data_IF_462005827676
#
_entry.id   IF_462005827676
#
_cell.length_a   1.000
_cell.length_b   1.000
_cell.length_c   1.000
_cell.angle_alpha   90.00
_cell.angle_beta   90.00
_cell.angle_gamma   90.00
#
_symmetry.space_group_name_H-M   'P 1'
#
loop_
_entity.id
_entity.type
_entity.pdbx_description
1 polymer ?
#
# COMPACT_ATOMS: atom_id res chain seq x y z
N UNK A 1 -8.21 9.16 -5.58
CA UNK A 1 -9.17 8.43 -6.87
C UNK A 1 -8.29 8.47 -8.26
N UNK A 2 -7.74 7.19 -8.72
CA UNK A 2 -6.98 7.70 -9.97
C UNK A 2 -7.76 7.96 -11.23
N UNK A 3 -7.35 8.74 -12.52
CA UNK A 3 -7.83 9.00 -13.14
C UNK A 3 -7.09 8.85 -14.48
N UNK A 4 -7.75 8.00 -15.55
CA UNK A 4 -7.00 8.27 -17.05
C UNK A 4 -7.98 8.84 -18.38
N UNK A 5 -7.66 9.38 -19.29
CA UNK A 5 -7.98 9.78 -19.71
C UNK A 5 -7.36 9.27 -21.35
N UNK A 6 -8.67 8.50 -22.42
CA UNK A 6 -8.26 7.98 -23.12
C UNK A 6 -8.70 8.78 -24.20
N UNK A 7 -7.57 9.15 -25.68
CA UNK A 7 -8.38 9.31 -27.32
C UNK A 7 -8.27 8.34 -27.62
N UNK A 8 -9.88 8.22 -27.92
CA UNK A 8 -10.51 7.13 -28.69
C UNK A 8 -10.00 7.27 -30.57
N UNK A 9 -10.34 6.58 -31.35
CA UNK A 9 -9.89 6.81 -32.60
C UNK A 9 -11.13 7.15 -33.13
N UNK A 10 -12.26 7.58 -32.96
CA UNK A 10 -13.44 8.51 -33.41
C UNK A 10 -13.29 9.38 -32.66
N UNK A 11 -12.32 10.25 -32.29
CA UNK A 11 -11.84 11.59 -31.75
C UNK A 11 -12.46 11.51 -30.84
N UNK A 12 -13.65 10.80 -30.23
CA UNK A 12 -13.87 11.19 -28.52
C UNK A 12 -13.00 10.67 -27.14
N UNK A 13 -12.96 11.43 -26.12
CA UNK A 13 -12.38 11.08 -24.90
C UNK A 13 -13.12 10.18 -23.67
N UNK A 14 -12.93 8.92 -23.44
CA UNK A 14 -12.92 8.12 -22.34
C UNK A 14 -12.08 8.48 -21.42
N UNK A 15 -13.19 8.80 -19.99
CA UNK A 15 -12.38 8.86 -18.74
C UNK A 15 -12.60 7.23 -18.22
N UNK A 16 -11.77 6.80 -17.35
CA UNK A 16 -11.67 5.86 -16.84
C UNK A 16 -10.98 5.95 -15.44
N UNK A 17 -12.09 5.78 -14.56
CA UNK A 17 -11.47 6.24 -12.33
C UNK A 17 -11.59 4.70 -12.00
N UNK A 18 -10.80 4.81 -11.08
CA UNK A 18 -10.24 3.70 -9.94
C UNK A 18 -10.58 4.62 -8.99
N UNK A 19 -11.38 3.96 -8.07
CA UNK A 19 -12.01 4.54 -6.68
C UNK A 19 -10.89 5.20 -5.82
N UNK A 20 -10.04 3.62 -5.46
CA UNK A 20 -8.73 3.78 -4.51
C UNK A 20 -7.92 3.28 -5.34
N UNK A 21 -6.38 3.62 -5.03
CA UNK A 21 -5.23 2.96 -5.68
C UNK A 21 -4.93 1.57 -4.21
N UNK A 22 -5.12 -0.06 -5.13
CA UNK A 22 -5.35 -0.63 -3.59
C UNK A 22 -3.19 -0.96 -3.47
N UNK A 23 -2.91 -1.50 -2.18
CA UNK A 23 -1.95 -2.27 -2.07
C UNK A 23 -1.29 -2.73 -2.88
N UNK A 24 -2.05 -3.88 -3.72
CA UNK A 24 -1.48 -4.27 -5.31
C UNK A 24 -0.77 -3.09 -5.94
N UNK A 25 -1.47 -2.47 -6.63
CA UNK A 25 -1.49 -0.60 -7.06
C UNK A 25 0.08 -0.31 -6.79
N UNK A 26 0.44 -0.29 -5.54
CA UNK A 26 1.53 0.66 -4.87
C UNK A 26 2.75 -0.66 -4.95
N UNK A 27 2.24 -1.60 -4.63
CA UNK A 27 3.90 -3.02 -4.96
C UNK A 27 3.47 -3.21 -6.45
N UNK A 28 2.87 -3.22 -7.34
CA UNK A 28 2.98 -2.94 -8.79
C UNK A 28 3.95 -1.94 -9.40
N UNK A 29 3.53 -0.80 -8.64
CA UNK A 29 4.02 0.88 -9.14
C UNK A 29 5.70 0.39 -8.85
N UNK A 30 5.78 0.23 -7.74
CA UNK A 30 7.34 0.06 -6.90
C UNK A 30 8.23 -1.48 -7.57
N UNK A 31 7.75 -2.15 -7.89
CA UNK A 31 8.08 -3.36 -9.02
C UNK A 31 8.70 -2.54 -10.16
N UNK A 32 8.09 -1.73 -11.03
CA UNK A 32 8.01 -1.02 -11.88
C UNK A 32 9.65 -0.14 -11.97
N UNK A 33 9.12 0.39 -10.81
CA UNK A 33 10.60 1.73 -9.88
C UNK A 33 12.01 0.83 -10.34
N UNK A 34 11.78 -0.66 -9.69
CA UNK A 34 12.74 -0.89 -9.20
C UNK A 34 13.53 -2.14 -10.75
N UNK A 35 12.61 -1.98 -11.29
CA UNK A 35 12.89 -2.44 -12.92
C UNK A 35 13.67 -1.30 -13.92
N UNK A 36 13.26 -0.32 -13.24
CA UNK A 36 13.63 0.88 -13.91
C UNK A 36 15.31 1.60 -13.88
N UNK A 37 15.31 1.23 -11.85
CA UNK A 37 16.11 1.29 -11.55
C UNK A 37 17.28 0.84 -10.91
N UNK A 38 17.70 -0.34 -11.83
CA UNK A 38 18.66 -1.81 -10.99
C UNK A 38 19.37 -1.50 -10.72
N UNK A 39 20.25 0.01 -10.37
CA UNK A 39 21.69 0.28 -10.02
C UNK A 39 21.35 0.91 -8.38
N UNK A 40 20.66 0.87 -7.84
CA UNK A 40 20.26 1.62 -6.85
C UNK A 40 20.65 2.64 -6.61
N UNK A 41 21.14 3.82 -7.49
CA UNK A 41 21.28 5.22 -7.32
C UNK A 41 20.20 5.83 -7.25
N UNK A 42 19.81 5.49 -5.52
CA UNK A 42 19.16 7.51 -5.12
C UNK A 42 19.60 8.77 -5.49
N UNK A 43 19.53 8.77 -6.65
CA UNK A 43 19.82 9.91 -6.98
C UNK A 43 18.70 10.91 -6.35
N UNK A 44 18.50 11.26 -5.40
CA UNK A 44 17.89 12.70 -4.81
C UNK A 44 16.76 12.77 -4.78
N UNK A 45 15.80 11.40 -4.17
CA UNK A 45 14.42 11.72 -3.92
C UNK A 45 14.52 10.54 -2.65
N UNK A 46 14.26 11.15 -1.59
CA UNK A 46 13.98 10.31 -0.42
C UNK A 46 13.15 9.03 -0.50
N UNK A 47 13.89 8.30 -1.06
CA UNK A 47 13.31 6.58 -0.52
C UNK A 47 13.06 6.58 0.77
N UNK A 48 12.01 6.87 1.16
CA UNK A 48 11.25 6.54 2.23
C UNK A 48 11.68 4.88 2.89
N UNK A 49 12.36 5.23 3.90
CA UNK A 49 12.90 3.98 4.39
C UNK A 49 11.52 3.36 4.73
N UNK A 50 10.69 2.23 4.34
CA UNK A 50 9.47 1.54 4.31
C UNK A 50 8.99 1.18 3.38
N UNK A 51 9.13 1.83 2.09
CA UNK A 51 8.65 1.89 0.73
C UNK A 51 9.32 0.78 -0.55
N UNK A 52 9.60 0.00 0.24
CA UNK A 52 10.55 -0.87 -0.37
C UNK A 52 9.02 -2.29 -0.85
N UNK A 53 9.43 -3.13 -1.88
CA UNK A 53 8.49 -4.08 -2.09
C UNK A 53 8.94 -5.24 -0.47
N UNK A 54 9.88 -5.33 -0.67
CA UNK A 54 10.40 -6.48 0.18
C UNK A 54 9.13 -6.24 1.82
N UNK A 55 9.78 -4.74 2.22
CA UNK A 55 8.84 -4.48 3.13
C UNK A 55 7.32 -4.52 2.75
N UNK A 56 6.86 -4.50 2.31
CA UNK A 56 5.72 -4.17 2.28
C UNK A 56 4.86 -5.79 1.83
N UNK A 57 5.79 -6.91 1.02
CA UNK A 57 5.70 -8.24 1.22
C UNK A 57 5.62 -8.90 2.95
N UNK A 58 6.95 -8.68 3.34
CA UNK A 58 7.44 -9.10 5.11
C UNK A 58 6.51 -8.46 5.68
N UNK A 59 5.69 -7.48 5.54
CA UNK A 59 4.46 -6.32 6.44
C UNK A 59 3.11 -7.02 6.40
N UNK A 60 2.48 -7.75 5.29
CA UNK A 60 1.80 -8.65 4.84
C UNK A 60 1.91 -10.17 5.27
N UNK A 61 2.80 -10.38 5.13
CA UNK A 61 3.44 -12.11 5.61
C UNK A 61 3.29 -11.54 7.27
N UNK A 62 3.38 -10.87 7.60
CA UNK A 62 3.43 -10.48 9.14
C UNK A 62 1.96 -10.20 9.67
N UNK A 63 1.02 -9.33 9.11
CA UNK A 63 -0.15 -9.58 9.20
C UNK A 63 -1.23 -10.53 8.80
N UNK A 64 -0.88 -11.83 7.55
CA UNK A 64 -1.75 -13.04 7.90
C UNK A 64 -1.42 -13.94 9.23
N UNK A 65 0.11 -14.12 9.72
CA UNK A 65 0.71 -14.82 10.29
C UNK A 65 -0.03 -14.37 11.84
N UNK A 66 -0.23 -13.26 11.96
CA UNK A 66 -0.61 -12.91 13.45
C UNK A 66 -2.46 -13.19 13.37
N UNK A 67 -3.31 -12.82 12.64
CA UNK A 67 -4.47 -12.90 12.48
C UNK A 67 -5.24 -14.06 12.73
N UNK A 68 -4.16 -15.05 11.84
CA UNK A 68 -4.76 -16.48 12.45
C UNK A 68 -6.23 -16.45 11.79
N UNK A 69 -7.07 -16.02 10.62
CA UNK A 69 -7.70 -15.90 10.19
C UNK A 69 -8.01 -15.95 8.48
N UNK A 70 -8.84 -16.94 8.13
CA UNK A 70 -9.04 -17.40 6.54
C UNK A 70 -9.05 -16.63 5.91
N UNK A 71 -9.68 -14.88 6.51
CA UNK A 71 -9.83 -13.43 5.12
C UNK A 71 -8.46 -12.94 5.44
N UNK A 72 -7.90 -13.11 6.38
CA UNK A 72 -6.32 -12.40 6.06
C UNK A 72 -5.38 -13.26 5.43
N UNK A 73 -6.00 -12.81 4.33
CA UNK A 73 -4.71 -13.29 3.37
C UNK A 73 -4.05 -12.08 2.27
N UNK A 74 -2.67 -12.72 2.01
CA UNK A 74 -2.21 -11.88 1.24
C UNK A 74 -3.02 -11.68 -0.06
N UNK A 75 -3.86 -12.11 -0.50
CA UNK A 75 -4.81 -11.61 -1.99
C UNK A 75 -5.59 -10.10 -1.36
N UNK A 76 -6.36 -10.83 -0.52
CA UNK A 76 -7.51 -9.88 0.45
C UNK A 76 -6.62 -8.56 0.80
N UNK A 77 -5.35 -8.68 1.50
CA UNK A 77 -4.99 -7.51 1.87
C UNK A 77 -4.57 -6.79 0.22
N UNK A 78 -3.68 -7.19 -0.43
CA UNK A 78 -3.08 -7.18 -2.30
C UNK A 78 -4.55 -5.82 -2.41
N UNK A 79 -5.63 -6.54 -2.43
CA UNK A 79 -6.60 -6.05 -3.46
C UNK A 79 -7.98 -5.00 -2.83
N UNK A 80 -7.93 -5.46 -1.37
CA UNK A 80 -8.76 -5.13 -0.05
C UNK A 80 -8.19 -3.68 0.72
N UNK A 81 -6.98 -3.54 0.68
CA UNK A 81 -6.20 -2.86 1.49
C UNK A 81 -6.11 -1.44 0.72
N UNK A 82 -6.50 -0.01 0.65
CA UNK A 82 -6.42 1.16 0.31
C UNK A 82 -4.60 1.44 0.64
N UNK A 83 -4.09 1.62 -0.38
CA UNK A 83 -2.24 1.97 -0.31
C UNK A 83 -2.63 3.13 0.60
N UNK A 84 -2.74 4.07 0.41
CA UNK A 84 -2.63 5.13 1.01
C UNK A 84 -2.92 5.03 3.10
N UNK A 85 -3.82 3.24 3.37
CA UNK A 85 -3.69 2.93 4.59
C UNK A 85 -2.86 1.69 5.10
N UNK A 86 -2.03 1.37 4.13
CA UNK A 86 -1.56 0.01 4.28
C UNK A 86 -0.32 0.28 5.68
N UNK A 87 0.60 1.02 5.78
CA UNK A 87 1.62 1.60 6.68
C UNK A 87 1.03 1.76 8.02
N UNK A 88 -0.44 2.72 7.71
CA UNK A 88 -1.64 3.12 9.15
C UNK A 88 -1.79 2.23 9.91
N UNK A 89 -2.45 0.69 9.10
CA UNK A 89 -3.00 -0.39 9.28
C UNK A 89 -2.33 -1.06 10.02
N UNK A 90 -1.05 -1.30 9.03
CA UNK A 90 0.19 -2.15 10.07
C UNK A 90 0.61 -1.60 11.47
N UNK A 91 0.63 -0.62 11.61
CA UNK A 91 1.31 0.33 12.11
C UNK A 91 0.56 0.26 13.66
N UNK A 92 -0.79 0.48 13.25
CA UNK A 92 -2.04 0.44 14.55
C UNK A 92 -1.50 -1.14 14.71
N UNK A 93 -2.07 -2.04 14.49
CA UNK A 93 -1.75 -3.25 13.99
C UNK A 93 -0.42 -3.52 15.13
N UNK A 94 0.59 -3.48 14.78
CA UNK A 94 1.92 -2.93 15.83
C UNK A 94 1.99 -2.81 17.29
N UNK A 95 1.20 -1.47 17.38
CA UNK A 95 1.19 -0.84 18.39
C UNK A 95 0.35 -1.63 19.74
N UNK A 96 -0.80 -2.61 18.61
CA UNK A 96 -1.77 -2.86 19.77
C UNK A 96 -1.43 -3.88 20.32
N UNK A 97 -0.18 -4.88 19.41
CA UNK A 97 0.73 -6.39 20.20
C UNK A 97 1.63 -5.70 21.12
N UNK A 98 2.23 -4.93 20.57
CA UNK A 98 2.90 -4.35 21.75
C UNK A 98 2.63 -3.68 23.01
N UNK A 99 1.46 -3.37 23.46
CA UNK A 99 0.60 -2.51 24.35
C UNK A 99 1.01 -1.21 24.68
N UNK A 100 1.32 -0.60 22.99
CA UNK A 100 1.79 1.25 23.33
C UNK A 100 -0.38 1.34 23.05
N UNK A 101 -0.20 2.71 24.28
CA UNK A 101 -1.45 3.18 24.03
C UNK A 101 -2.25 3.31 22.38
N UNK A 102 -3.40 3.13 21.82
CA UNK A 102 -3.83 3.43 20.89
C UNK A 102 -4.02 4.97 21.10
N UNK A 103 -3.74 6.00 20.20
CA UNK A 103 -4.02 7.46 20.05
C UNK A 103 -5.72 7.50 20.04
N UNK A 104 -6.27 6.87 20.13
CA UNK A 104 -7.83 7.09 20.43
C UNK A 104 -8.50 7.46 22.14
N UNK A 105 -7.13 7.03 23.10
CA UNK A 105 -7.51 7.06 24.34
C UNK A 105 -7.02 8.70 25.06
N UNK A 106 -6.55 9.77 24.17
CA UNK A 106 -6.62 10.74 24.26
C UNK A 106 -7.33 11.86 24.36
N UNK A 107 -8.51 11.48 24.14
CA UNK A 107 -9.95 12.50 23.81
C UNK A 107 -10.81 12.56 24.96
N UNK A 108 -10.69 12.20 26.09
CA UNK A 108 -11.99 12.59 27.15
C UNK A 108 -10.47 12.76 28.34
N UNK A 109 -10.51 14.12 28.15
CA UNK A 109 -10.48 14.91 29.78
C UNK A 109 -9.97 16.24 29.48
#
# INVERSE_FOLDING_TARGET
MLKIVLDQQDGEAKTITKKFATTRDMRTYLEYVKKMNPSGKEEGEKVVLGNSIESIDEAIDVMVEIFENPEVTTENILLGLPSAKFWETFNTMAAEIMGAPSEEEGKKE
#
